data_IF_352592983997
#
_entry.id   IF_352592983997
#
_cell.length_a   1.000
_cell.length_b   1.000
_cell.length_c   1.000
_cell.angle_alpha   90.00
_cell.angle_beta   90.00
_cell.angle_gamma   90.00
#
_symmetry.space_group_name_H-M   'P 1'
#
loop_
_entity.id
_entity.type
_entity.pdbx_description
1 polymer ?
#
# COMPACT_ATOMS: atom_id res chain seq x y z
N UNK A 1 7.27 -10.75 -26.02
CA UNK A 1 7.22 -9.39 -25.28
C UNK A 1 5.75 -9.88 -24.30
N UNK A 2 5.80 -9.11 -23.70
CA UNK A 2 4.63 -8.95 -22.54
C UNK A 2 3.18 -8.65 -23.23
N UNK A 3 3.47 -7.73 -24.31
CA UNK A 3 2.05 -7.03 -24.63
C UNK A 3 1.77 -8.02 -26.43
N UNK A 4 2.68 -8.68 -26.25
CA UNK A 4 3.20 -9.13 -28.13
C UNK A 4 1.76 -10.01 -28.63
N UNK A 5 0.76 -10.43 -27.80
CA UNK A 5 -0.46 -11.10 -28.86
C UNK A 5 -1.75 -10.45 -28.09
N UNK A 6 -1.57 -9.35 -27.55
CA UNK A 6 -2.84 -8.31 -26.93
C UNK A 6 -3.04 -8.10 -25.42
N UNK A 7 -2.38 -9.12 -24.83
CA UNK A 7 -2.20 -8.62 -23.04
C UNK A 7 -1.62 -7.47 -23.00
N UNK A 8 -2.39 -7.15 -21.59
CA UNK A 8 -1.69 -6.28 -21.11
C UNK A 8 -0.76 -5.55 -20.11
N UNK A 9 -0.25 -5.11 -19.57
CA UNK A 9 1.00 -5.68 -18.89
C UNK A 9 0.62 -4.63 -17.56
N UNK A 10 0.43 -4.95 -16.65
CA UNK A 10 -0.09 -4.48 -15.43
C UNK A 10 1.47 -4.36 -14.09
N UNK A 11 2.00 -3.70 -13.51
CA UNK A 11 3.06 -3.77 -12.67
C UNK A 11 2.72 -3.53 -11.14
N UNK A 12 2.71 -4.80 -10.48
CA UNK A 12 2.12 -4.91 -9.38
C UNK A 12 3.55 -3.88 -8.21
N UNK A 13 3.23 -2.26 -7.91
CA UNK A 13 3.90 -1.81 -6.91
C UNK A 13 3.89 -2.12 -5.59
N UNK A 14 4.38 -2.82 -4.83
CA UNK A 14 5.11 -3.10 -3.44
C UNK A 14 5.75 -2.55 -2.63
N UNK A 15 5.80 -2.53 -1.12
CA UNK A 15 6.91 -2.07 -0.42
C UNK A 15 6.69 -3.07 0.70
N UNK A 16 7.69 -4.12 1.65
CA UNK A 16 7.55 -4.81 2.68
C UNK A 16 7.08 -4.19 3.92
N UNK A 17 7.36 -3.08 4.59
CA UNK A 17 7.55 -2.58 5.94
C UNK A 17 7.76 -3.12 6.68
N UNK A 18 7.20 -3.60 7.86
CA UNK A 18 7.75 -4.75 8.89
C UNK A 18 7.90 -5.80 8.36
N UNK A 19 7.53 -6.53 7.41
CA UNK A 19 7.70 -7.85 6.93
C UNK A 19 8.98 -7.71 6.10
N UNK A 20 10.20 -6.77 6.46
CA UNK A 20 11.67 -6.54 5.77
C UNK A 20 12.22 -7.77 6.40
N UNK A 21 12.95 -8.80 5.67
CA UNK A 21 14.04 -9.44 6.24
C UNK A 21 15.18 -8.60 6.96
N UNK A 22 15.26 -9.16 8.54
CA UNK A 22 16.12 -8.29 9.26
C UNK A 22 17.29 -8.32 8.81
N UNK A 23 18.13 -9.35 7.93
CA UNK A 23 19.56 -9.35 6.47
C UNK A 23 19.55 -8.47 5.88
N UNK A 24 17.94 -7.97 5.10
CA UNK A 24 18.05 -6.91 4.42
C UNK A 24 17.73 -5.47 4.91
N UNK A 25 17.36 -5.51 6.05
CA UNK A 25 17.03 -3.89 6.99
C UNK A 25 16.62 -4.37 8.08
N UNK A 26 17.37 -4.06 9.10
CA UNK A 26 17.53 -4.65 10.46
C UNK A 26 16.21 -3.24 11.20
N UNK A 27 16.20 -2.22 10.57
CA UNK A 27 15.23 -1.33 11.40
C UNK A 27 14.42 -0.62 9.99
N UNK A 28 13.32 -1.83 9.31
CA UNK A 28 12.57 -1.06 8.16
C UNK A 28 11.75 0.31 8.55
N UNK A 29 11.17 0.73 7.73
CA UNK A 29 9.83 1.64 7.91
C UNK A 29 8.47 0.75 8.14
N UNK A 30 7.68 1.45 8.88
CA UNK A 30 6.13 1.15 9.04
C UNK A 30 5.18 1.97 9.28
N UNK A 31 4.25 1.70 9.77
CA UNK A 31 3.03 2.70 10.39
C UNK A 31 3.54 2.85 11.83
N UNK A 32 3.82 1.99 12.10
CA UNK A 32 3.98 2.00 14.09
C UNK A 32 5.16 0.83 13.69
N UNK A 33 5.81 0.81 14.83
CA UNK A 33 6.63 0.25 16.12
C UNK A 33 6.37 -1.61 16.66
N UNK A 34 5.23 -2.23 15.52
CA UNK A 34 4.51 -3.18 15.63
C UNK A 34 5.38 -4.52 15.10
N UNK A 35 6.57 -4.55 15.79
CA UNK A 35 7.45 -5.88 14.81
C UNK A 35 6.78 -7.30 14.72
N UNK A 36 6.88 -8.16 13.24
CA UNK A 36 6.85 -8.84 13.38
C UNK A 36 7.23 -10.04 13.95
N UNK A 37 7.13 -10.62 15.00
CA UNK A 37 7.59 -11.38 15.69
C UNK A 37 7.54 -13.45 15.14
N UNK A 38 6.66 -13.30 14.02
CA UNK A 38 7.07 -14.75 13.12
C UNK A 38 8.44 -14.82 12.40
N UNK A 39 9.01 -16.09 12.34
CA UNK A 39 9.71 -16.49 12.15
C UNK A 39 9.65 -17.01 10.35
N UNK A 40 10.14 -16.99 9.45
CA UNK A 40 9.81 -17.21 8.15
C UNK A 40 11.82 -18.34 7.96
N UNK A 41 11.93 -19.38 7.52
CA UNK A 41 13.00 -20.19 7.38
C UNK A 41 14.05 -19.72 8.46
N UNK A 42 13.85 -19.84 9.56
CA UNK A 42 14.78 -19.27 10.78
C UNK A 42 15.19 -18.08 10.70
N UNK A 43 14.70 -16.99 9.71
CA UNK A 43 15.23 -15.55 9.55
C UNK A 43 14.04 -14.79 10.15
N UNK A 44 14.54 -14.02 11.13
CA UNK A 44 13.43 -12.84 11.79
C UNK A 44 13.40 -11.44 11.04
N UNK A 45 12.38 -10.40 11.18
CA UNK A 45 11.83 -9.71 10.58
C UNK A 45 12.71 -8.25 11.26
N UNK A 46 12.90 -7.37 10.80
CA UNK A 46 13.69 -6.57 10.91
C UNK A 46 12.92 -5.35 12.63
N UNK A 47 13.08 -4.89 12.80
CA UNK A 47 12.24 -4.28 14.28
C UNK A 47 12.01 -2.36 13.23
N UNK A 48 10.61 -2.56 13.10
CA UNK A 48 10.31 -1.16 12.09
C UNK A 48 10.29 0.24 13.06
N UNK A 49 10.44 1.13 12.17
CA UNK A 49 10.64 2.39 12.99
C UNK A 49 9.56 2.88 12.34
N UNK A 50 8.78 3.53 13.34
CA UNK A 50 7.12 4.42 12.76
C UNK A 50 7.53 5.88 12.02
N UNK A 51 6.96 5.90 10.70
CA UNK A 51 7.03 6.75 9.52
C UNK A 51 6.43 8.14 10.46
N UNK A 52 7.48 9.61 10.23
CA UNK A 52 6.69 10.48 10.61
C UNK A 52 6.08 10.83 9.44
N UNK A 53 4.90 12.05 9.43
CA UNK A 53 3.50 12.30 8.78
C UNK A 53 4.87 12.62 7.45
N UNK A 54 5.73 13.44 7.88
CA UNK A 54 6.66 13.91 6.33
C UNK A 54 7.21 12.93 5.91
N UNK A 55 7.58 11.42 6.48
CA UNK A 55 8.13 10.67 5.47
C UNK A 55 7.17 9.88 5.09
N UNK A 56 5.65 9.90 5.79
CA UNK A 56 5.07 9.06 4.96
C UNK A 56 4.54 9.41 3.29
N UNK A 57 4.75 10.93 3.59
CA UNK A 57 4.52 11.56 2.29
C UNK A 57 5.89 11.23 1.07
N UNK A 58 6.84 11.41 1.49
CA UNK A 58 8.42 11.03 0.79
C UNK A 58 8.31 10.05 0.53
N UNK A 59 8.48 9.15 1.85
CA UNK A 59 9.16 7.63 1.89
C UNK A 59 7.68 6.92 1.59
N UNK A 60 6.76 7.29 1.21
CA UNK A 60 5.35 6.49 1.00
C UNK A 60 4.87 6.88 -0.47
N UNK A 61 4.25 7.97 -0.31
CA UNK A 61 3.37 8.45 -1.07
C UNK A 61 4.04 8.27 -2.48
N UNK A 62 5.31 8.96 -2.56
CA UNK A 62 5.90 9.95 -3.92
C UNK A 62 6.75 9.06 -4.14
N UNK A 63 7.26 7.72 -3.25
CA UNK A 63 7.85 6.61 -4.14
C UNK A 63 6.63 5.79 -4.81
N UNK A 64 5.50 5.46 -4.84
CA UNK A 64 4.36 4.96 -4.97
C UNK A 64 4.39 5.81 -6.60
N UNK A 65 3.91 6.61 -6.32
CA UNK A 65 3.24 8.02 -7.55
C UNK A 65 4.91 7.40 -8.41
N UNK A 66 6.19 8.41 -8.18
CA UNK A 66 7.35 7.92 -8.64
C UNK A 66 7.11 6.50 -9.55
N UNK A 67 7.02 5.41 -8.78
CA UNK A 67 7.32 4.33 -9.24
C UNK A 67 6.26 3.83 -10.88
N UNK A 68 4.74 4.39 -10.67
CA UNK A 68 3.55 4.08 -11.17
C UNK A 68 3.92 5.03 -12.40
N UNK A 69 4.53 6.43 -12.09
CA UNK A 69 4.83 7.06 -13.70
C UNK A 69 5.95 6.96 -14.18
N UNK A 70 7.07 6.01 -13.59
CA UNK A 70 8.22 5.04 -14.49
C UNK A 70 7.50 4.26 -15.42
N UNK A 71 6.22 3.29 -14.35
CA UNK A 71 5.95 2.22 -15.31
C UNK A 71 5.16 2.72 -16.49
N UNK A 72 4.56 3.60 -16.57
CA UNK A 72 3.95 4.58 -17.82
C UNK A 72 4.81 5.01 -18.80
N UNK A 73 5.66 5.88 -18.30
CA UNK A 73 6.90 6.60 -19.41
C UNK A 73 7.91 4.72 -20.07
N UNK A 74 7.73 3.39 -19.31
CA UNK A 74 7.86 2.57 -19.64
C UNK A 74 6.91 1.30 -20.66
N UNK A 75 5.89 2.14 -20.92
CA UNK A 75 5.13 1.56 -21.64
C UNK A 75 3.89 0.48 -21.16
N UNK A 76 4.05 0.30 -19.68
CA UNK A 76 2.84 -0.39 -18.98
C UNK A 76 1.80 -0.03 -19.24
N UNK A 77 0.58 -0.36 -19.37
CA UNK A 77 -0.90 -0.35 -19.42
C UNK A 77 -1.40 0.04 -18.09
N UNK A 78 -0.76 -0.51 -16.70
CA UNK A 78 -1.37 -0.12 -15.44
C UNK A 78 -0.36 -0.03 -14.52
N UNK A 79 -0.51 0.05 -12.98
CA UNK A 79 -0.14 -0.38 -11.93
C UNK A 79 -0.69 -1.12 -11.14
N UNK A 80 -1.05 -1.88 -10.17
CA UNK A 80 -1.32 -2.84 -8.99
C UNK A 80 -0.82 -2.52 -7.83
N UNK A 81 -1.26 -1.45 -6.99
CA UNK A 81 -0.97 -0.98 -5.54
C UNK A 81 -1.15 -1.97 -4.66
N UNK A 82 -0.13 -2.80 -4.34
CA UNK A 82 -0.21 -3.34 -3.24
C UNK A 82 0.02 -3.38 -1.54
N UNK A 83 -1.73 -3.59 -1.16
CA UNK A 83 -2.32 -3.39 0.25
C UNK A 83 -3.30 -4.27 0.37
N UNK A 84 -2.06 -5.63 0.51
CA UNK A 84 -2.33 -6.83 1.04
C UNK A 84 -1.70 -7.77 1.61
N UNK A 85 -1.43 -8.50 2.26
CA UNK A 85 -0.80 -9.78 2.71
C UNK A 85 0.09 -9.08 4.23
N UNK A 86 -0.24 -8.19 5.14
CA UNK A 86 0.51 -7.25 5.72
C UNK A 86 2.21 -6.51 5.44
N UNK A 87 1.94 -6.40 4.17
CA UNK A 87 2.71 -5.35 3.59
C UNK A 87 2.40 -4.43 4.19
N UNK A 88 3.16 -3.16 3.60
CA UNK A 88 3.43 -1.55 4.31
C UNK A 88 1.97 -0.92 4.37
N UNK A 89 1.18 -1.02 2.94
CA UNK A 89 0.07 -0.57 2.94
C UNK A 89 -1.16 -1.57 4.13
N UNK A 90 -0.98 -2.11 3.64
CA UNK A 90 -1.82 -3.49 4.59
C UNK A 90 -1.48 -2.98 5.80
N UNK A 91 -0.30 -2.67 6.38
CA UNK A 91 -0.37 -2.58 7.84
C UNK A 91 -1.00 -0.99 8.28
N UNK A 92 -0.89 -0.02 7.50
CA UNK A 92 -1.39 1.22 7.94
C UNK A 92 -3.30 0.74 7.55
N UNK A 93 -3.81 -0.09 6.89
CA UNK A 93 -4.86 -0.26 6.88
C UNK A 93 -5.52 -1.14 8.10
N UNK A 94 -4.78 -1.94 8.36
CA UNK A 94 -5.02 -2.56 9.76
C UNK A 94 -4.83 -2.26 11.09
N UNK A 95 -5.88 -2.28 11.66
CA UNK A 95 -5.92 -1.67 13.41
C UNK A 95 -4.95 -2.11 14.43
N UNK A 96 -4.57 -3.84 14.05
CA UNK A 96 -3.64 -4.56 14.53
C UNK A 96 -2.34 -3.59 14.42
N UNK A 97 -1.45 -3.55 13.71
CA UNK A 97 -0.24 -2.73 12.96
C UNK A 97 -0.28 -1.28 13.13
N UNK A 98 -1.27 -0.88 12.39
CA UNK A 98 -1.42 1.11 13.12
C UNK A 98 -2.06 1.03 14.16
N UNK A 99 -0.92 2.05 15.23
CA UNK A 99 -1.22 2.58 16.54
C UNK A 99 -1.18 3.85 16.49
N UNK A 100 -1.07 4.69 15.22
CA UNK A 100 -0.87 5.72 14.88
C UNK A 100 -2.49 6.82 15.54
N UNK A 101 -2.19 7.80 16.11
CA UNK A 101 -3.13 8.82 17.07
C UNK A 101 -3.13 10.51 15.67
N UNK A 102 -2.40 10.10 14.01
CA UNK A 102 -2.30 11.21 14.00
C UNK A 102 -3.35 10.48 12.46
N UNK A 103 -3.49 11.93 11.73
CA UNK A 103 -4.20 11.97 10.04
C UNK A 103 -4.50 9.97 9.35
N UNK A 104 -3.69 9.59 9.97
CA UNK A 104 -2.94 7.86 9.15
C UNK A 104 -3.45 6.92 10.25
N UNK A 105 -4.47 7.06 11.41
CA UNK A 105 -4.53 6.47 12.00
C UNK A 105 -5.68 6.34 12.75
N UNK A 106 -6.51 5.58 13.60
CA UNK A 106 -7.66 5.19 13.82
C UNK A 106 -8.86 4.96 13.25
N UNK A 107 -9.63 5.96 12.59
CA UNK A 107 -10.90 5.15 11.76
C UNK A 107 -10.32 5.24 10.66
N UNK A 108 -11.02 3.90 9.97
CA UNK A 108 -10.61 3.99 8.72
C UNK A 108 -10.54 4.47 8.01
N UNK A 109 -11.45 5.09 7.95
CA UNK A 109 -10.72 6.80 6.31
C UNK A 109 -9.53 7.11 6.80
N UNK A 110 -9.02 7.05 8.22
CA UNK A 110 -7.80 7.56 8.48
C UNK A 110 -7.28 6.43 7.90
N UNK A 111 -6.99 5.12 8.63
CA UNK A 111 -6.26 3.93 8.23
C UNK A 111 -5.97 3.75 6.52
N UNK A 112 -7.08 4.17 5.67
CA UNK A 112 -6.99 4.38 4.38
C UNK A 112 -6.43 5.39 3.79
N UNK A 113 -6.31 6.55 4.38
CA UNK A 113 -5.77 7.70 3.85
C UNK A 113 -4.62 7.98 2.91
N UNK A 114 -3.34 7.19 3.70
CA UNK A 114 -2.23 6.67 2.71
C UNK A 114 -2.36 6.32 1.47
N UNK A 115 -3.48 5.39 1.10
CA UNK A 115 -3.50 4.43 -0.31
C UNK A 115 -4.31 5.31 -1.29
N UNK A 116 -5.51 6.41 -0.72
CA UNK A 116 -5.78 7.52 -1.36
C UNK A 116 -4.89 8.75 -1.83
N UNK A 117 -4.15 9.15 -0.97
CA UNK A 117 -3.09 10.00 -1.41
C UNK A 117 -1.80 9.51 -2.69
N UNK A 118 -1.75 8.11 -2.61
CA UNK A 118 -1.11 7.48 -3.49
C UNK A 118 -2.16 7.83 -4.78
N UNK A 119 -3.29 7.01 -4.97
CA UNK A 119 -3.90 6.85 -5.83
C UNK A 119 -4.14 8.95 -6.65
N UNK A 120 -4.50 9.68 -5.76
CA UNK A 120 -4.97 11.01 -6.16
C UNK A 120 -3.30 11.25 -6.34
N UNK A 121 -2.31 11.39 -6.05
CA UNK A 121 -0.51 11.58 -6.62
C UNK A 121 -0.32 10.74 -7.79
N UNK A 122 -0.47 9.47 -8.28
CA UNK A 122 -0.79 9.08 -9.57
C UNK A 122 -1.83 9.79 -10.50
N UNK A 123 -2.82 10.62 -10.46
CA UNK A 123 -3.69 10.47 -11.28
C UNK A 123 -3.49 11.86 -11.33
N UNK A 124 -2.78 13.16 -10.45
CA UNK A 124 -1.80 13.83 -11.01
C UNK A 124 -1.29 14.31 -11.85
N UNK A 125 -0.10 12.84 -12.17
CA UNK A 125 1.28 12.29 -13.11
C UNK A 125 0.60 12.03 -14.38
N UNK A 126 -0.63 11.44 -14.04
CA UNK A 126 -1.20 10.54 -15.11
C UNK A 126 -2.72 10.51 -14.97
N UNK A 127 -3.21 11.48 -16.06
CA UNK A 127 -4.45 11.56 -16.77
C UNK A 127 -5.06 10.46 -16.96
N UNK A 128 -6.82 10.01 -16.23
CA UNK A 128 -7.05 8.87 -16.31
C UNK A 128 -7.91 8.85 -17.89
N UNK A 129 -7.76 9.77 -18.99
CA UNK A 129 -8.12 9.90 -20.05
C UNK A 129 -6.71 9.04 -20.86
N UNK A 130 -5.95 8.67 -20.44
CA UNK A 130 -4.39 7.82 -21.09
C UNK A 130 -5.51 6.63 -21.02
N UNK A 131 -6.03 6.31 -19.98
CA UNK A 131 -6.38 4.47 -20.36
C UNK A 131 -5.66 3.71 -19.42
N UNK A 132 -4.63 4.29 -19.10
CA UNK A 132 -3.51 4.41 -17.59
C UNK A 132 -4.32 3.36 -16.33
N UNK A 133 -4.27 2.29 -16.22
CA UNK A 133 -5.09 1.34 -15.11
C UNK A 133 -4.40 1.43 -13.88
N UNK A 134 -5.05 1.96 -12.80
CA UNK A 134 -4.58 1.57 -11.28
C UNK A 134 -5.86 0.86 -10.53
N UNK A 135 -4.93 0.01 -10.44
CA UNK A 135 -5.53 -1.10 -9.38
C UNK A 135 -5.18 -1.37 -8.12
N UNK A 136 -5.93 -2.17 -7.47
CA UNK A 136 -5.33 -2.46 -5.86
C UNK A 136 -5.69 -3.65 -5.60
N UNK A 137 -4.65 -4.46 -4.89
CA UNK A 137 -4.93 -5.77 -4.30
C UNK A 137 -5.23 -5.42 -2.75
N UNK A 138 -6.33 -5.61 -2.11
CA UNK A 138 -6.53 -5.86 -0.60
C UNK A 138 -6.75 -6.69 0.00
N UNK A 139 -6.45 -6.81 1.18
CA UNK A 139 -6.77 -8.09 2.25
C UNK A 139 -8.83 -8.02 2.33
N UNK A 140 -9.12 -9.09 1.58
CA UNK A 140 -10.72 -9.33 2.73
C UNK A 140 -11.16 -9.36 4.12
N UNK A 141 -10.75 -10.35 4.67
CA UNK A 141 -10.38 -10.39 6.42
C UNK A 141 -8.95 -10.43 7.17
N UNK A 142 -8.80 -10.26 7.90
CA UNK A 142 -7.80 -10.83 8.73
C UNK A 142 -7.83 -11.71 10.20
N UNK A 143 -7.87 -12.62 9.95
CA UNK A 143 -8.49 -13.84 10.60
C UNK A 143 -7.52 -13.59 11.83
N UNK A 144 -7.30 -12.46 12.66
CA UNK A 144 -6.61 -12.19 14.14
C UNK A 144 -7.61 -11.50 14.63
N UNK A 145 -7.81 -11.62 16.13
CA UNK A 145 -8.51 -10.83 16.53
C UNK A 145 -8.55 -9.42 16.80
N UNK A 146 -9.38 -9.07 16.19
CA UNK A 146 -9.06 -7.33 16.09
C UNK A 146 -8.75 -7.15 15.11
N UNK A 147 -8.51 -7.57 14.01
CA UNK A 147 -8.19 -7.88 12.54
C UNK A 147 -9.06 -6.54 11.61
N UNK A 148 -8.90 -6.90 10.60
CA UNK A 148 -9.62 -5.76 9.47
C UNK A 148 -11.11 -6.60 9.12
N UNK A 149 -11.98 -6.53 9.09
CA UNK A 149 -13.25 -7.08 9.04
C UNK A 149 -13.75 -7.22 7.77
N UNK A 150 -14.98 -7.62 7.38
CA UNK A 150 -15.74 -7.97 6.09
C UNK A 150 -16.25 -6.56 5.36
N UNK A 151 -16.65 -5.97 6.84
CA UNK A 151 -17.51 -4.99 7.01
C UNK A 151 -16.25 -3.24 6.65
N UNK A 152 -15.03 -3.92 7.10
CA UNK A 152 -14.18 -3.08 7.14
C UNK A 152 -13.67 -2.91 5.30
N UNK A 153 -13.73 -3.78 4.70
CA UNK A 153 -12.79 -4.24 3.47
C UNK A 153 -13.89 -3.56 2.10
N UNK A 154 -15.23 -4.06 2.60
CA UNK A 154 -16.46 -3.48 1.60
C UNK A 154 -16.45 -1.71 1.95
N UNK A 155 -16.40 -1.46 3.04
CA UNK A 155 -16.35 0.37 3.60
C UNK A 155 -14.60 1.18 2.62
N UNK A 156 -13.34 0.06 2.75
CA UNK A 156 -12.64 0.40 2.13
C UNK A 156 -12.71 0.63 0.60
N UNK A 157 -13.31 -0.74 0.19
CA UNK A 157 -13.82 -0.64 -1.33
C UNK A 157 -14.48 0.43 -1.50
N UNK A 158 -15.58 1.18 -0.85
CA UNK A 158 -16.78 1.77 -1.34
C UNK A 158 -16.01 3.40 -1.42
N UNK A 159 -14.86 3.48 -0.53
CA UNK A 159 -14.08 4.77 -0.65
C UNK A 159 -13.50 4.95 -1.63
N UNK A 160 -12.66 3.66 -1.91
CA UNK A 160 -12.14 3.87 -3.59
C UNK A 160 -12.86 3.90 -4.83
N UNK A 161 -14.35 3.74 -4.96
CA UNK A 161 -14.97 3.76 -5.80
C UNK A 161 -15.32 5.12 -6.00
N UNK A 162 -15.61 5.77 -4.61
CA UNK A 162 -16.49 7.10 -4.81
C UNK A 162 -15.44 8.46 -4.96
N UNK A 163 -14.15 8.23 -4.78
CA UNK A 163 -12.57 9.13 -5.30
C UNK A 163 -12.13 8.79 -6.75
N UNK A 164 -12.91 7.96 -8.16
CA UNK A 164 -12.85 7.53 -9.13
C UNK A 164 -13.95 8.47 -10.02
N UNK A 165 -14.89 9.01 -9.44
CA UNK A 165 -15.60 9.59 -10.37
C UNK A 165 -15.98 11.49 -9.87
N UNK A 166 -14.94 11.85 -9.95
CA UNK A 166 -14.71 13.05 -9.46
C UNK A 166 -13.74 13.69 -10.66
#
# INVERSE_FOLDING_TARGET
>A
MMKQDGALAVAQLSHAGRQTPELINAHPFSCSDVQLMAKRRFMGFGKPVPLTVEQIKTEVIDRFVYAAKLAYEQGFDGVEIHAAHGYLLSQFMSPITNKRTDQYGGSPENRMRVVREIYEGIRKEIDSSTGFLVGIKTNSVEFQDNGLSVDDARLMCQMMEVGTYS
#
